data_IF_658365564077
#
_entry.id   IF_658365564077
#
_cell.length_a   1.000
_cell.length_b   1.000
_cell.length_c   1.000
_cell.angle_alpha   90.00
_cell.angle_beta   90.00
_cell.angle_gamma   90.00
#
_symmetry.space_group_name_H-M   'P 1'
#
loop_
_entity.id
_entity.type
_entity.pdbx_description
1 polymer ?
#
# COMPACT_ATOMS: atom_id res chain seq x y z
N UNK A 1 -25.12 -38.91 -49.73
CA UNK A 1 -25.92 -38.12 -49.60
C UNK A 1 -25.80 -37.93 -47.84
N UNK A 2 -24.36 -37.53 -47.40
CA UNK A 2 -23.98 -36.50 -47.26
C UNK A 2 -24.90 -36.17 -45.66
N UNK A 3 -25.00 -36.16 -44.63
CA UNK A 3 -24.43 -35.50 -43.20
C UNK A 3 -25.46 -34.35 -43.10
N UNK A 4 -25.49 -34.31 -41.64
CA UNK A 4 -24.19 -33.96 -40.37
C UNK A 4 -24.96 -33.84 -39.46
N UNK A 5 -24.30 -34.45 -37.91
CA UNK A 5 -24.09 -34.58 -36.97
C UNK A 5 -23.37 -33.35 -36.49
N UNK A 6 -24.63 -31.93 -35.66
CA UNK A 6 -24.10 -31.09 -34.69
C UNK A 6 -24.30 -30.88 -33.65
N UNK A 7 -23.43 -31.72 -32.65
CA UNK A 7 -23.18 -31.01 -31.17
C UNK A 7 -21.51 -31.41 -30.89
N UNK A 8 -20.59 -30.75 -31.30
CA UNK A 8 -18.80 -30.90 -30.93
C UNK A 8 -18.86 -28.91 -30.80
N UNK A 9 -19.07 -28.80 -29.77
CA UNK A 9 -18.24 -27.02 -29.01
C UNK A 9 -18.30 -27.66 -27.42
N UNK A 10 -17.32 -28.08 -26.42
CA UNK A 10 -16.68 -27.92 -25.24
C UNK A 10 -15.51 -27.81 -25.21
N UNK A 11 -15.19 -26.69 -25.16
CA UNK A 11 -13.78 -26.27 -24.25
C UNK A 11 -12.49 -26.92 -24.54
N UNK A 12 -12.04 -26.14 -25.09
CA UNK A 12 -9.79 -26.15 -25.19
C UNK A 12 -9.87 -24.44 -24.38
N UNK A 13 -9.85 -24.84 -23.04
CA UNK A 13 -9.05 -23.37 -22.23
C UNK A 13 -8.80 -24.45 -21.04
N UNK A 14 -8.06 -25.36 -21.30
CA UNK A 14 -6.93 -25.64 -19.87
C UNK A 14 -5.52 -26.27 -20.01
N UNK A 15 -4.83 -25.63 -20.62
CA UNK A 15 -3.23 -26.23 -21.50
C UNK A 15 -2.28 -25.65 -21.55
N UNK A 16 -2.34 -24.08 -21.13
CA UNK A 16 -1.16 -23.40 -21.64
C UNK A 16 -0.25 -22.72 -20.91
N UNK A 17 -0.06 -22.81 -19.61
CA UNK A 17 1.10 -22.14 -18.84
C UNK A 17 2.06 -23.32 -18.69
N UNK A 18 1.87 -24.67 -18.97
CA UNK A 18 3.08 -25.70 -18.75
C UNK A 18 3.68 -25.50 -20.49
N UNK A 19 3.28 -25.24 -21.08
CA UNK A 19 4.40 -25.50 -22.29
C UNK A 19 4.75 -24.12 -22.75
N UNK A 20 4.25 -22.65 -22.32
CA UNK A 20 4.86 -21.60 -22.41
C UNK A 20 6.04 -21.66 -21.59
N UNK A 21 6.64 -22.29 -20.18
CA UNK A 21 7.89 -22.40 -19.62
C UNK A 21 8.35 -23.29 -20.27
N UNK A 22 7.70 -24.64 -20.80
CA UNK A 22 8.84 -25.45 -21.79
C UNK A 22 9.26 -24.98 -23.00
N UNK A 23 8.80 -24.28 -23.64
CA UNK A 23 8.90 -23.16 -24.98
C UNK A 23 10.14 -22.08 -24.50
N UNK A 24 9.87 -21.60 -23.12
CA UNK A 24 11.46 -20.65 -23.16
C UNK A 24 12.42 -21.39 -22.88
N UNK A 25 12.52 -22.73 -21.98
CA UNK A 25 13.52 -22.99 -21.71
C UNK A 25 14.25 -23.29 -23.03
N UNK A 26 13.20 -24.17 -23.95
CA UNK A 26 13.71 -24.70 -25.51
C UNK A 26 14.00 -23.42 -25.64
N UNK A 27 13.47 -22.55 -26.19
CA UNK A 27 14.33 -21.37 -26.88
C UNK A 27 15.74 -20.97 -26.15
N UNK A 28 15.69 -20.68 -25.07
CA UNK A 28 17.18 -20.21 -23.99
C UNK A 28 18.01 -21.32 -24.54
N UNK A 29 17.99 -23.10 -24.38
CA UNK A 29 18.99 -23.60 -24.87
C UNK A 29 19.67 -23.66 -26.64
N UNK A 30 18.13 -23.31 -27.33
CA UNK A 30 18.92 -22.86 -28.71
C UNK A 30 19.41 -21.82 -29.09
N UNK A 31 19.44 -20.68 -27.94
CA UNK A 31 20.30 -19.71 -28.20
C UNK A 31 22.10 -19.97 -27.72
N UNK A 32 22.10 -20.78 -26.63
CA UNK A 32 23.02 -21.02 -26.54
C UNK A 32 23.69 -22.16 -27.22
N UNK A 33 22.82 -22.67 -27.90
CA UNK A 33 23.86 -23.89 -28.89
C UNK A 33 23.99 -23.27 -30.43
N UNK A 34 23.50 -22.01 -30.56
CA UNK A 34 23.60 -21.03 -31.29
C UNK A 34 23.19 -21.14 -32.63
N UNK A 35 21.45 -22.10 -32.16
CA UNK A 35 20.69 -22.13 -33.28
C UNK A 35 19.88 -20.55 -33.72
N UNK A 36 19.64 -20.09 -32.60
CA UNK A 36 18.68 -19.16 -33.05
C UNK A 36 19.60 -17.67 -32.33
N UNK A 37 19.77 -16.75 -33.42
CA UNK A 37 20.87 -15.61 -32.73
C UNK A 37 20.05 -14.56 -31.67
N UNK A 38 20.49 -14.25 -30.63
CA UNK A 38 19.75 -13.70 -29.83
C UNK A 38 19.09 -12.16 -30.13
N UNK A 39 19.92 -11.70 -30.72
CA UNK A 39 19.87 -10.33 -31.42
C UNK A 39 18.10 -9.86 -32.27
N UNK A 40 17.77 -11.42 -32.65
CA UNK A 40 16.64 -11.47 -33.50
C UNK A 40 15.22 -11.68 -32.76
N UNK A 41 15.10 -12.21 -31.56
CA UNK A 41 13.88 -11.88 -30.38
C UNK A 41 13.43 -10.84 -30.34
N UNK A 42 12.43 -11.04 -30.30
CA UNK A 42 10.98 -9.94 -30.90
C UNK A 42 10.79 -9.30 -28.87
N UNK A 43 10.75 -8.28 -28.18
CA UNK A 43 10.09 -8.71 -26.48
C UNK A 43 9.49 -9.17 -26.17
N UNK A 44 9.00 -10.03 -27.12
CA UNK A 44 7.35 -11.08 -26.01
C UNK A 44 8.31 -11.93 -26.14
N UNK A 45 9.31 -12.63 -26.84
CA UNK A 45 10.00 -13.76 -26.70
C UNK A 45 11.28 -13.43 -26.01
N UNK A 46 11.17 -12.39 -26.06
CA UNK A 46 12.84 -11.90 -24.86
C UNK A 46 12.34 -12.07 -23.51
N UNK A 47 11.25 -11.02 -23.10
CA UNK A 47 10.79 -11.29 -21.68
C UNK A 47 10.93 -12.21 -20.77
N UNK A 48 10.09 -13.33 -21.47
CA UNK A 48 10.18 -14.38 -20.66
C UNK A 48 11.36 -15.10 -20.54
N UNK A 49 12.11 -14.79 -21.03
CA UNK A 49 13.63 -15.43 -20.90
C UNK A 49 14.62 -14.62 -19.90
N UNK A 50 14.10 -12.96 -20.04
CA UNK A 50 14.99 -12.09 -19.09
C UNK A 50 14.16 -12.70 -17.36
N UNK A 51 13.02 -12.78 -17.45
CA UNK A 51 12.34 -13.33 -16.10
C UNK A 51 12.76 -14.81 -15.70
N UNK A 52 12.98 -15.31 -16.70
CA UNK A 52 13.70 -16.86 -15.80
C UNK A 52 15.45 -16.55 -15.91
N UNK A 53 15.86 -15.96 -16.79
CA UNK A 53 17.71 -15.49 -15.99
C UNK A 53 17.04 -15.05 -14.78
N UNK A 54 16.26 -13.84 -14.64
CA UNK A 54 16.41 -13.17 -13.15
C UNK A 54 16.03 -13.67 -11.87
N UNK A 55 15.12 -15.09 -12.38
CA UNK A 55 14.44 -15.93 -11.14
C UNK A 55 15.87 -16.87 -10.66
N UNK A 56 17.28 -17.55 -11.66
CA UNK A 56 18.01 -17.79 -11.55
C UNK A 56 19.23 -16.99 -11.26
N UNK A 57 18.68 -15.85 -10.73
CA UNK A 57 19.69 -14.62 -9.99
C UNK A 57 21.04 -13.77 -10.82
N UNK A 58 20.86 -13.99 -12.27
CA UNK A 58 21.74 -13.50 -13.14
C UNK A 58 21.68 -12.17 -13.20
N UNK A 59 22.84 -11.37 -13.43
CA UNK A 59 22.88 -10.01 -13.26
C UNK A 59 22.30 -9.19 -14.40
N UNK A 60 21.89 -7.94 -14.29
CA UNK A 60 21.83 -7.35 -15.51
C UNK A 60 22.34 -7.66 -16.83
N UNK A 61 24.03 -7.27 -16.39
CA UNK A 61 25.04 -7.33 -17.79
C UNK A 61 25.30 -8.49 -17.93
N UNK A 62 25.37 -9.90 -17.37
CA UNK A 62 25.06 -11.14 -18.01
C UNK A 62 24.10 -11.77 -18.50
N UNK A 63 22.76 -11.40 -17.92
CA UNK A 63 21.63 -11.36 -18.86
C UNK A 63 21.71 -10.72 -20.84
N UNK A 64 22.22 -9.42 -20.44
CA UNK A 64 22.35 -8.22 -21.54
C UNK A 64 23.52 -9.04 -22.11
N UNK A 65 25.06 -10.21 -21.90
CA UNK A 65 26.04 -11.14 -22.72
C UNK A 65 24.92 -11.79 -23.12
N UNK A 66 24.04 -12.68 -22.01
CA UNK A 66 23.57 -13.81 -22.83
C UNK A 66 22.60 -13.87 -24.11
N UNK A 67 21.74 -12.66 -23.64
CA UNK A 67 20.85 -11.99 -24.86
C UNK A 67 21.23 -11.60 -25.73
N UNK A 68 22.63 -11.11 -26.35
CA UNK A 68 23.15 -10.35 -26.91
C UNK A 68 22.51 -8.31 -26.76
N UNK A 69 22.07 -8.37 -25.69
CA UNK A 69 21.27 -7.10 -26.03
C UNK A 69 21.91 -5.57 -25.12
N UNK A 70 21.57 -4.97 -25.34
CA UNK A 70 22.19 -3.65 -24.11
C UNK A 70 21.39 -3.80 -22.63
N UNK A 71 22.43 -3.12 -21.92
CA UNK A 71 21.59 -3.17 -20.73
C UNK A 71 20.71 -2.61 -20.27
N UNK A 72 20.81 -1.64 -21.47
CA UNK A 72 19.36 -0.26 -21.41
C UNK A 72 18.15 -1.14 -21.84
N UNK A 73 18.26 -1.90 -22.62
CA UNK A 73 16.80 -3.01 -23.04
C UNK A 73 16.17 -3.94 -21.90
N UNK A 74 17.92 -4.52 -21.50
CA UNK A 74 17.30 -5.30 -20.26
C UNK A 74 16.66 -4.67 -19.29
N UNK A 75 17.14 -3.56 -18.62
CA UNK A 75 16.59 -2.50 -17.93
C UNK A 75 15.07 -1.90 -17.98
N UNK A 76 14.27 -1.94 -19.49
CA UNK A 76 13.49 -1.83 -19.95
C UNK A 76 12.04 -3.31 -19.73
N UNK A 77 12.97 -4.11 -20.34
CA UNK A 77 11.96 -5.50 -20.07
C UNK A 77 11.73 -5.82 -19.07
N UNK A 78 12.72 -5.31 -17.72
CA UNK A 78 12.83 -5.88 -16.39
C UNK A 78 11.64 -5.07 -15.73
N UNK A 79 11.81 -3.84 -16.78
CA UNK A 79 10.42 -2.70 -16.31
C UNK A 79 9.07 -3.10 -16.69
N UNK A 80 8.84 -3.31 -17.89
CA UNK A 80 7.60 -3.83 -18.61
C UNK A 80 7.26 -4.96 -17.54
N UNK A 81 8.14 -6.33 -17.15
CA UNK A 81 7.57 -7.32 -16.36
C UNK A 81 7.12 -7.05 -15.15
N UNK A 82 7.70 -5.88 -14.20
CA UNK A 82 7.20 -5.15 -13.59
C UNK A 82 5.93 -4.54 -13.52
N UNK A 83 5.66 -4.14 -14.59
CA UNK A 83 4.25 -3.26 -14.80
C UNK A 83 3.10 -4.50 -15.01
N UNK A 84 3.56 -5.35 -15.96
CA UNK A 84 3.19 -6.51 -16.30
C UNK A 84 2.33 -7.42 -14.83
N UNK A 85 3.12 -7.53 -13.14
CA UNK A 85 3.50 -8.27 -12.46
C UNK A 85 2.54 -7.24 -11.21
N UNK A 86 2.40 -6.34 -11.46
CA UNK A 86 1.86 -5.34 -10.95
C UNK A 86 0.38 -5.68 -10.43
N UNK A 87 0.05 -5.80 -9.37
CA UNK A 87 -1.34 -5.88 -8.32
C UNK A 87 -1.40 -4.63 -8.44
N UNK A 88 -2.97 -4.56 -9.47
CA UNK A 88 -3.43 -3.65 -9.06
C UNK A 88 -4.41 -3.54 -7.99
N UNK A 89 -4.32 -2.18 -7.03
CA UNK A 89 -4.75 -2.43 -6.02
C UNK A 89 -6.73 -2.55 -5.89
N UNK A 90 -6.74 -3.42 -5.62
CA UNK A 90 -8.03 -4.10 -5.90
C UNK A 90 -8.89 -4.47 -4.71
N UNK A 91 -10.22 -3.95 -4.20
CA UNK A 91 -10.05 -3.75 -2.49
C UNK A 91 -10.70 -4.85 -2.65
N UNK A 92 -11.37 -5.23 -3.44
CA UNK A 92 -11.75 -7.24 -3.40
C UNK A 92 -10.37 -7.97 -2.90
N UNK A 93 -9.64 -8.08 -3.82
CA UNK A 93 -8.30 -8.99 -3.44
C UNK A 93 -7.60 -8.42 -1.69
N UNK A 94 -7.65 -7.12 -1.30
CA UNK A 94 -7.55 -7.12 0.20
C UNK A 94 -7.73 -7.38 0.75
N UNK A 95 -9.38 -7.41 0.73
CA UNK A 95 -10.15 -7.91 1.65
C UNK A 95 -9.90 -9.85 1.87
N UNK A 96 -9.88 -10.16 0.67
CA UNK A 96 -9.63 -11.86 0.80
C UNK A 96 -8.16 -11.91 0.87
N UNK A 97 -7.19 -11.31 0.77
CA UNK A 97 -5.75 -11.63 1.54
C UNK A 97 -5.83 -11.32 2.66
N UNK A 98 -6.49 -9.92 3.90
CA UNK A 98 -6.42 -10.33 5.17
C UNK A 98 -7.10 -11.19 5.70
N UNK A 99 -8.25 -11.73 4.97
CA UNK A 99 -9.00 -12.99 5.41
C UNK A 99 -8.67 -14.24 5.50
N UNK A 100 -7.42 -13.97 4.60
CA UNK A 100 -6.58 -15.31 4.13
C UNK A 100 -5.07 -15.41 5.13
N UNK A 101 -5.02 -14.04 5.43
CA UNK A 101 -4.14 -13.89 6.59
C UNK A 101 -4.71 -14.31 8.30
N UNK A 102 -5.80 -13.99 8.24
CA UNK A 102 -6.41 -14.05 9.81
C UNK A 102 -6.96 -15.41 10.00
N UNK A 103 -7.45 -16.30 9.05
CA UNK A 103 -7.69 -17.97 9.04
C UNK A 103 -6.24 -18.60 9.20
N UNK A 104 -4.78 -18.12 8.32
CA UNK A 104 -3.54 -18.62 8.85
C UNK A 104 -3.17 -18.49 10.02
N UNK A 105 -3.33 -17.08 10.81
CA UNK A 105 -3.15 -16.98 12.17
C UNK A 105 -3.67 -17.80 13.12
N UNK A 106 -4.72 -17.94 12.53
CA UNK A 106 -6.18 -18.87 13.60
C UNK A 106 -5.67 -20.69 13.71
N UNK A 107 -4.80 -21.09 12.83
CA UNK A 107 -4.94 -22.11 12.24
C UNK A 107 -3.16 -22.32 12.74
N UNK A 108 -2.62 -21.32 12.63
CA UNK A 108 -1.26 -21.31 13.54
C UNK A 108 -1.61 -21.65 14.80
N UNK A 109 -2.03 -20.97 15.68
CA UNK A 109 -2.80 -20.62 17.08
C UNK A 109 -3.47 -22.13 17.46
N UNK A 110 -4.34 -22.67 16.37
CA UNK A 110 -4.84 -24.15 16.90
C UNK A 110 -4.05 -24.88 16.48
N UNK A 111 -3.01 -25.21 15.60
CA UNK A 111 -2.38 -26.00 16.00
C UNK A 111 -1.18 -25.84 16.99
N UNK A 112 -0.84 -24.79 17.32
CA UNK A 112 0.36 -24.44 18.97
C UNK A 112 -0.75 -25.15 20.09
N UNK A 113 -1.83 -24.48 20.24
CA UNK A 113 -2.61 -25.08 21.17
C UNK A 113 -3.10 -26.58 21.43
N UNK A 114 -2.98 -27.37 20.39
CA UNK A 114 -3.50 -28.65 20.35
C UNK A 114 -2.28 -29.37 20.40
N UNK A 115 -0.85 -28.70 20.31
CA UNK A 115 0.51 -29.80 21.19
C UNK A 115 0.69 -29.10 22.68
N UNK A 116 0.48 -27.81 22.95
CA UNK A 116 0.61 -27.58 24.18
C UNK A 116 -0.41 -28.02 25.08
N UNK A 117 -1.59 -28.78 24.92
CA UNK A 117 -2.34 -29.32 25.43
C UNK A 117 -2.47 -30.94 25.76
N UNK A 118 -0.61 -31.59 24.95
CA UNK A 118 -0.60 -32.75 25.31
C UNK A 118 -0.63 -33.14 26.55
N UNK A 119 -1.07 -34.55 26.72
CA UNK A 119 -0.61 -34.88 28.14
C UNK A 119 1.49 -35.37 28.51
N UNK A 120 1.95 -35.14 28.01
CA UNK A 120 2.90 -35.21 28.06
C UNK A 120 3.77 -34.32 27.44
N UNK A 121 3.76 -33.23 27.04
CA UNK A 121 4.17 -31.87 27.18
C UNK A 121 4.55 -31.02 28.65
N UNK A 122 5.83 -30.74 28.57
CA UNK A 122 5.91 -30.34 29.57
C UNK A 122 5.49 -28.80 29.90
N UNK A 123 5.42 -28.23 31.42
CA UNK A 123 4.78 -27.41 31.34
C UNK A 123 5.77 -25.86 31.07
N UNK A 124 6.67 -25.91 30.90
CA UNK A 124 7.86 -24.84 30.70
C UNK A 124 6.66 -25.06 28.65
N UNK A 125 6.81 -26.32 27.94
CA UNK A 125 6.45 -25.74 26.59
C UNK A 125 5.14 -25.15 26.63
N UNK A 126 3.93 -25.91 27.68
CA UNK A 126 2.71 -25.16 27.85
C UNK A 126 2.76 -23.71 27.54
N UNK A 127 3.36 -23.00 28.47
CA UNK A 127 3.64 -21.40 29.01
C UNK A 127 4.39 -20.73 27.28
N UNK A 128 5.38 -21.40 27.09
CA UNK A 128 5.53 -20.64 25.71
C UNK A 128 4.85 -20.49 25.16
N UNK A 129 3.62 -22.17 24.67
CA UNK A 129 3.16 -22.03 23.63
C UNK A 129 1.83 -20.95 23.54
N UNK A 130 1.00 -20.87 24.78
CA UNK A 130 0.16 -19.75 25.29
C UNK A 130 0.79 -18.39 25.24
N UNK A 131 1.93 -18.38 25.23
CA UNK A 131 2.69 -17.07 24.87
C UNK A 131 3.10 -16.77 23.61
N UNK A 132 3.18 -18.07 22.62
CA UNK A 132 3.56 -17.75 21.40
C UNK A 132 2.21 -17.26 20.77
N UNK A 133 1.12 -17.93 21.20
CA UNK A 133 -0.34 -17.78 20.51
C UNK A 133 -0.69 -16.46 20.97
N UNK A 134 -0.51 -15.89 22.55
CA UNK A 134 -0.56 -14.47 22.35
C UNK A 134 0.06 -13.33 21.59
N UNK A 135 1.50 -13.79 21.35
CA UNK A 135 2.02 -13.08 20.29
C UNK A 135 1.37 -12.85 18.75
N UNK A 136 0.89 -14.03 18.10
CA UNK A 136 0.39 -14.04 16.56
C UNK A 136 -0.67 -13.49 16.65
N UNK A 137 -1.19 -13.35 18.26
CA UNK A 137 -3.02 -13.02 17.79
C UNK A 137 -2.07 -11.23 18.10
N UNK A 138 -1.73 -10.72 18.72
CA UNK A 138 -1.19 -9.52 19.14
C UNK A 138 -0.88 -9.04 17.79
N UNK A 139 0.54 -9.69 17.08
CA UNK A 139 0.76 -8.86 15.76
C UNK A 139 -0.06 -8.93 14.29
N UNK A 140 -1.02 -10.17 14.76
CA UNK A 140 -1.86 -9.90 13.80
C UNK A 140 -2.67 -8.85 13.51
N UNK A 141 -3.35 -8.36 14.96
CA UNK A 141 -3.99 -7.36 15.07
C UNK A 141 -3.07 -6.05 14.78
N UNK A 142 -2.02 -5.82 15.73
CA UNK A 142 -1.29 -4.58 15.10
C UNK A 142 -1.04 -4.59 13.26
N UNK A 143 -0.82 -5.39 12.24
CA UNK A 143 -0.58 -5.19 11.61
C UNK A 143 -2.44 -5.19 10.71
N UNK A 144 -3.33 -5.66 11.43
CA UNK A 144 -4.88 -5.35 10.71
C UNK A 144 -4.85 -3.70 11.18
N UNK A 145 -4.61 -3.37 12.04
CA UNK A 145 -4.68 -1.89 12.34
C UNK A 145 -3.88 -0.76 11.74
N UNK A 146 -3.00 -1.44 11.65
CA UNK A 146 -1.47 -0.67 10.80
C UNK A 146 -2.55 -0.12 9.09
N UNK A 147 -2.96 -1.51 8.75
CA UNK A 147 -3.38 -1.69 7.04
C UNK A 147 -4.78 -1.24 6.90
N UNK A 148 -5.10 -0.50 8.71
CA UNK A 148 -6.83 -0.07 8.63
C UNK A 148 -7.69 -0.47 8.52
N UNK A 149 -7.70 -1.97 8.28
CA UNK A 149 -8.99 -2.90 8.58
C UNK A 149 -9.44 -3.08 10.07
N UNK A 150 -9.23 -2.26 11.18
CA UNK A 150 -8.92 -2.72 12.70
C UNK A 150 -8.94 -1.20 13.45
N UNK A 151 -9.79 -0.67 13.72
CA UNK A 151 -9.88 0.96 15.14
C UNK A 151 -8.53 0.65 15.26
N UNK A 152 -7.57 1.34 15.39
CA UNK A 152 -6.71 2.14 16.13
C UNK A 152 -7.57 2.93 17.19
N UNK A 153 -7.17 2.65 18.31
CA UNK A 153 -8.18 3.28 19.17
C UNK A 153 -7.65 4.63 20.03
N UNK A 154 -7.28 5.33 19.15
CA UNK A 154 -7.10 6.74 18.30
C UNK A 154 -8.56 6.82 18.06
N UNK A 155 -9.24 7.59 19.17
CA UNK A 155 -10.78 7.99 18.61
C UNK A 155 -10.18 9.28 17.67
N UNK A 156 -10.54 8.84 16.72
CA UNK A 156 -10.59 10.29 15.82
C UNK A 156 -11.92 11.24 16.05
N UNK A 157 -11.72 11.94 16.80
CA UNK A 157 -13.02 13.30 17.06
C UNK A 157 -13.15 13.85 15.53
N UNK A 158 -14.34 13.34 14.74
CA UNK A 158 -14.41 13.97 13.43
C UNK A 158 -15.08 14.68 13.59
N UNK A 159 -15.48 15.86 14.36
CA UNK A 159 -15.96 16.71 14.48
C UNK A 159 -16.38 17.56 13.51
N UNK A 160 -17.20 17.23 12.67
CA UNK A 160 -17.79 18.10 11.71
C UNK A 160 -18.13 19.53 12.06
N UNK A 161 -17.49 20.40 12.04
CA UNK A 161 -17.01 21.60 11.97
C UNK A 161 -18.76 22.29 10.82
N UNK A 162 -19.43 21.99 11.22
CA UNK A 162 -20.32 22.67 10.24
C UNK A 162 -20.37 23.98 10.80
N UNK A 163 -18.90 24.77 10.27
CA UNK A 163 -19.55 26.15 9.66
C UNK A 163 -21.18 26.29 8.91
N UNK A 164 -22.22 26.24 9.62
CA UNK A 164 -23.51 26.71 9.09
C UNK A 164 -22.89 28.49 8.22
N UNK A 165 -22.99 28.53 7.58
CA UNK A 165 -23.19 29.92 7.11
C UNK A 165 -23.93 30.17 7.31
N UNK A 166 -23.95 31.21 8.55
CA UNK A 166 -25.42 31.74 8.94
C UNK A 166 -26.01 32.68 7.13
N UNK A 167 -27.24 31.99 7.01
CA UNK A 167 -28.22 32.94 6.08
C UNK A 167 -27.89 34.09 6.62
N UNK A 168 -27.13 35.37 5.59
CA UNK A 168 -26.94 36.53 5.96
C UNK A 168 -28.43 37.23 6.78
N UNK A 169 -28.71 37.33 7.84
CA UNK A 169 -29.51 37.67 8.89
C UNK A 169 -30.47 38.75 8.19
N UNK A 170 -31.36 39.16 7.91
CA UNK A 170 -32.13 40.21 7.46
C UNK A 170 -32.15 41.05 8.55
N UNK A 171 -31.83 42.61 8.45
CA UNK A 171 -31.66 43.87 9.63
C UNK A 171 -32.98 43.61 10.55
N UNK A 172 -33.77 43.06 10.02
CA UNK A 172 -35.29 42.85 10.66
C UNK A 172 -35.26 41.83 11.80
N UNK A 173 -34.28 40.51 11.74
CA UNK A 173 -33.80 39.04 12.33
C UNK A 173 -33.18 39.90 13.16
N UNK A 174 -31.71 40.92 12.74
CA UNK A 174 -30.46 41.01 13.85
C UNK A 174 -31.49 42.01 14.66
N UNK A 175 -32.55 43.10 14.70
CA UNK A 175 -33.28 43.80 15.07
C UNK A 175 -33.99 42.78 16.25
N UNK A 176 -34.51 41.94 15.92
CA UNK A 176 -35.68 40.88 16.65
C UNK A 176 -34.39 40.30 17.72
N UNK A 177 -33.46 40.14 17.28
CA UNK A 177 -32.43 38.90 18.13
C UNK A 177 -31.74 40.04 19.38
N UNK A 178 -31.39 41.24 18.87
CA UNK A 178 -30.77 42.43 19.36
C UNK A 178 -31.86 42.92 20.78
N UNK A 179 -33.41 42.49 20.24
CA UNK A 179 -34.53 42.94 21.47
C UNK A 179 -34.34 41.49 22.41
N UNK A 180 -34.15 40.84 22.21
CA UNK A 180 -34.22 39.76 22.67
C UNK A 180 -33.46 39.60 23.78
N UNK A 181 -31.78 39.55 22.97
CA UNK A 181 -30.84 39.54 24.26
C UNK A 181 -30.56 40.77 25.32
N UNK A 182 -31.54 42.53 24.74
CA UNK A 182 -31.68 43.18 25.72
C UNK A 182 -32.65 42.96 26.41
N UNK A 183 -33.92 41.73 26.35
CA UNK A 183 -34.44 41.58 27.40
C UNK A 183 -34.78 40.42 28.45
N UNK A 184 -33.11 39.83 27.66
CA UNK A 184 -32.55 38.80 28.60
C UNK A 184 -31.91 39.15 29.45
N UNK A 185 -30.92 40.19 28.77
CA UNK A 185 -30.15 41.04 30.26
C UNK A 185 -30.58 42.00 30.89
N UNK A 186 -31.84 42.49 30.53
CA UNK A 186 -32.60 43.02 31.67
C UNK A 186 -33.53 41.70 32.40
N UNK A 187 -33.75 40.65 32.34
CA UNK A 187 -34.52 39.54 33.13
C UNK A 187 -33.30 38.80 33.89
N UNK A 188 -31.91 39.52 33.93
CA UNK A 188 -30.95 38.73 34.67
C UNK A 188 -30.95 39.03 36.16
N UNK A 189 -31.06 39.05 37.13
CA UNK A 189 -30.23 39.53 38.25
C UNK A 189 -29.12 40.11 38.16
N UNK A 190 -29.17 41.27 38.85
CA UNK A 190 -27.62 41.99 38.87
C UNK A 190 -26.46 41.91 39.49
N UNK A 191 -26.30 40.39 39.74
CA UNK A 191 -25.34 40.03 40.01
C UNK A 191 -24.57 38.92 39.41
N UNK A 192 -23.00 39.24 38.73
CA UNK A 192 -22.56 38.55 37.87
C UNK A 192 -23.05 38.92 36.09
N UNK A 193 -22.38 40.32 36.27
CA UNK A 193 -21.41 40.83 35.02
C UNK A 193 -20.42 41.16 35.09
N UNK A 194 -19.26 40.51 35.29
CA UNK A 194 -18.03 40.63 34.88
C UNK A 194 -17.49 41.20 33.68
N UNK A 195 -17.48 42.43 34.19
CA UNK A 195 -16.94 43.43 32.42
C UNK A 195 -15.19 42.54 32.58
N UNK A 196 -15.02 41.68 31.78
CA UNK A 196 -13.82 41.18 31.12
C UNK A 196 -13.61 41.87 29.85
N UNK A 197 -13.05 43.41 30.50
CA UNK A 197 -12.34 44.04 29.54
C UNK A 197 -10.99 43.42 29.36
N UNK A 198 -10.61 41.90 28.64
CA UNK A 198 -9.46 41.79 28.19
C UNK A 198 -9.50 42.22 27.10
N UNK A 199 -8.25 43.77 27.38
CA UNK A 199 -8.00 44.35 25.73
C UNK A 199 -7.69 43.46 24.49
N UNK A 200 -8.11 43.54 23.25
CA UNK A 200 -7.68 42.53 22.64
C UNK A 200 -6.10 43.14 21.85
N UNK A 201 -5.44 42.40 22.70
CA UNK A 201 -3.69 42.91 22.31
C UNK A 201 -3.48 42.25 21.09
N UNK A 202 -3.53 42.87 19.92
CA UNK A 202 -3.56 42.73 18.75
C UNK A 202 -1.75 41.90 18.65
N UNK A 203 -1.51 40.72 18.65
CA UNK A 203 -0.45 40.44 18.35
C UNK A 203 0.06 40.82 17.07
N UNK A 204 0.55 41.60 16.92
CA UNK A 204 1.57 41.59 15.43
C UNK A 204 2.56 40.36 15.86
N UNK A 205 2.51 39.25 14.88
CA UNK A 205 3.44 38.61 14.66
C UNK A 205 3.99 38.37 13.28
N UNK A 206 5.02 40.03 13.21
CA UNK A 206 5.81 39.61 11.80
C UNK A 206 7.17 39.00 12.34
N UNK A 207 7.48 38.07 11.93
CA UNK A 207 8.81 37.06 12.41
C UNK A 207 8.74 36.34 10.75
N UNK A 208 9.17 37.27 10.02
CA UNK A 208 10.52 37.29 8.90
C UNK A 208 10.44 35.53 8.43
N UNK A 209 10.23 35.79 6.75
CA UNK A 209 10.75 34.94 5.86
C UNK A 209 12.18 34.67 5.90
N UNK A 210 12.30 33.18 6.45
CA UNK A 210 13.70 33.53 5.67
C UNK A 210 13.54 32.29 4.69
N UNK A 211 14.57 32.91 3.37
CA UNK A 211 15.17 32.85 2.41
C UNK A 211 15.68 31.52 2.48
N UNK A 212 15.02 30.29 2.79
CA UNK A 212 15.99 28.96 1.81
C UNK A 212 16.62 28.99 0.70
N UNK A 213 17.16 29.62 0.16
CA UNK A 213 18.10 29.61 -0.95
C UNK A 213 19.14 28.54 -0.55
N UNK A 214 19.45 27.71 -1.12
CA UNK A 214 20.46 26.60 -1.34
C UNK A 214 21.72 27.47 -1.70
N UNK A 215 22.60 27.62 -0.96
CA UNK A 215 23.89 28.28 -1.31
C UNK A 215 24.97 27.18 -2.10
N UNK A 216 25.04 27.28 -3.39
CA UNK A 216 26.05 26.43 -3.93
C UNK A 216 27.10 26.85 -3.54
N UNK A 217 27.98 26.26 -3.04
CA UNK A 217 29.58 26.03 -2.85
C UNK A 217 30.41 25.59 -4.44
N UNK A 218 30.33 26.75 -4.83
CA UNK A 218 31.37 26.23 -6.08
C UNK A 218 32.63 26.36 -5.26
N UNK A 219 33.67 25.66 -4.82
CA UNK A 219 34.92 25.59 -4.57
C UNK A 219 35.80 24.36 -5.72
N UNK A 220 36.22 25.85 -7.04
CA UNK A 220 37.39 25.46 -7.39
C UNK A 220 38.88 25.64 -7.07
N UNK A 221 39.64 24.51 -6.61
CA UNK A 221 40.91 24.95 -6.59
C UNK A 221 41.70 23.42 -6.32
N UNK A 222 42.30 23.25 -6.84
CA UNK A 222 43.40 23.44 -8.04
C UNK A 222 44.77 23.73 -7.43
N UNK A 223 45.33 22.26 -7.41
CA UNK A 223 46.66 21.67 -7.87
C UNK A 223 47.61 22.08 -6.45
N UNK A 224 48.51 21.47 -6.38
CA UNK A 224 50.02 20.92 -6.98
C UNK A 224 50.83 20.30 -5.48
N UNK A 225 51.61 19.69 -6.82
CA UNK A 225 52.81 18.71 -6.55
C UNK A 225 52.79 17.26 -6.31
#
# INVERSE_FOLDING_TARGET
MNSENPDSKKNDQKTSEKDDGLQTLALLQDIRNGSIDPKSLRPDERRPLVALLMAEGQSTAEIAHVLKASDRIIQLDKRALREENTITKDPKLVKQMVGRLVAEADLCIQRIRKFARGKDTPASVKVDGEHRCFQIFEKTTERLQSLGFLPTAAQKIEADLTHRPAASLTLEEIRLEARRLIQIEKSLPAEEIKQDDSAIEANETVTEFEDNSPQQDNNRGGNNH
#
